data_IF_563494720550
#
_entry.id   IF_563494720550
#
_cell.length_a   1.000
_cell.length_b   1.000
_cell.length_c   1.000
_cell.angle_alpha   90.00
_cell.angle_beta   90.00
_cell.angle_gamma   90.00
#
_symmetry.space_group_name_H-M   'P 1'
#
loop_
_entity.id
_entity.type
_entity.pdbx_description
1 polymer ?
#
# COMPACT_ATOMS: atom_id res chain seq x y z
N UNK A 1 7.74 21.37 -37.18
CA UNK A 1 7.97 21.97 -35.72
C UNK A 1 7.67 20.67 -34.69
N UNK A 2 9.09 20.88 -34.10
CA UNK A 2 9.34 19.68 -33.12
C UNK A 2 8.26 18.42 -32.71
N UNK A 3 8.64 17.63 -32.80
CA UNK A 3 8.70 16.48 -32.05
C UNK A 3 8.69 16.98 -30.89
N UNK A 4 7.85 16.47 -29.64
CA UNK A 4 7.98 17.57 -28.39
C UNK A 4 8.45 15.74 -28.29
N UNK A 5 9.62 15.63 -27.62
CA UNK A 5 9.92 14.48 -26.97
C UNK A 5 9.58 14.57 -25.75
N UNK A 6 8.24 13.55 -25.37
CA UNK A 6 8.35 13.68 -24.33
C UNK A 6 8.26 12.90 -23.29
N UNK A 7 9.30 13.13 -22.79
CA UNK A 7 10.37 12.57 -21.54
C UNK A 7 9.58 11.95 -21.29
N UNK A 8 8.91 10.40 -20.99
CA UNK A 8 8.07 10.06 -20.01
C UNK A 8 8.51 9.49 -18.72
N UNK A 9 8.01 10.31 -17.79
CA UNK A 9 8.59 10.67 -16.35
C UNK A 9 7.63 9.43 -15.56
N UNK A 10 8.49 8.55 -14.91
CA UNK A 10 8.17 7.58 -14.07
C UNK A 10 6.75 8.13 -13.64
N UNK A 11 5.52 6.70 -13.91
CA UNK A 11 4.40 7.17 -13.57
C UNK A 11 3.31 7.69 -14.65
N UNK A 12 3.70 8.15 -15.67
CA UNK A 12 2.80 8.68 -16.85
C UNK A 12 1.97 8.11 -17.38
N UNK A 13 0.48 8.12 -17.36
CA UNK A 13 -0.90 6.99 -17.32
C UNK A 13 -0.70 7.39 -19.12
N UNK A 14 -0.13 6.45 -19.89
CA UNK A 14 -0.51 6.33 -20.98
C UNK A 14 -2.05 5.64 -21.52
N UNK A 15 -2.86 6.73 -21.74
CA UNK A 15 -4.34 6.56 -22.14
C UNK A 15 -4.98 6.18 -21.39
N UNK A 16 -4.93 6.24 -20.40
CA UNK A 16 -5.93 5.87 -19.21
C UNK A 16 -7.03 7.22 -18.70
N UNK A 17 -8.40 6.53 -18.68
CA UNK A 17 -9.27 8.02 -18.31
C UNK A 17 -8.58 8.33 -16.94
N UNK A 18 -9.43 9.19 -16.31
CA UNK A 18 -9.16 9.36 -14.90
C UNK A 18 -9.91 8.28 -14.14
N UNK A 19 -9.38 7.59 -12.93
CA UNK A 19 -9.78 6.96 -12.41
C UNK A 19 -11.50 7.56 -11.66
N UNK A 20 -12.43 6.36 -11.64
CA UNK A 20 -13.35 6.03 -10.95
C UNK A 20 -13.32 5.75 -10.36
N UNK A 21 -12.19 5.13 -9.43
CA UNK A 21 -12.88 4.71 -8.32
C UNK A 21 -11.94 3.35 -8.00
N UNK A 22 -10.81 3.07 -8.72
CA UNK A 22 -9.87 2.44 -7.98
C UNK A 22 -9.01 3.39 -7.89
N UNK A 23 -8.48 3.03 -6.46
CA UNK A 23 -7.61 3.87 -5.42
C UNK A 23 -5.95 3.44 -6.20
N UNK A 24 -5.60 4.34 -6.94
CA UNK A 24 -4.38 4.22 -7.06
C UNK A 24 -3.81 5.73 -7.19
N UNK A 25 -3.07 6.06 -6.22
CA UNK A 25 -2.69 7.51 -6.32
C UNK A 25 -1.62 8.23 -7.71
N UNK A 26 -2.30 9.30 -7.60
CA UNK A 26 -1.28 9.76 -9.11
C UNK A 26 -0.11 10.14 -8.90
N UNK A 27 0.62 9.96 -9.80
CA UNK A 27 2.47 10.03 -9.52
C UNK A 27 2.53 11.39 -8.61
N UNK A 28 3.83 11.19 -7.63
CA UNK A 28 4.13 12.23 -6.80
C UNK A 28 3.18 12.42 -5.47
N UNK A 29 1.84 11.66 -5.47
CA UNK A 29 1.31 11.33 -4.21
C UNK A 29 1.42 10.73 -3.54
N UNK A 30 1.80 10.15 -2.29
CA UNK A 30 2.05 9.60 -1.29
C UNK A 30 0.46 9.25 -0.69
N UNK A 31 0.61 7.94 -0.46
CA UNK A 31 -1.19 7.41 0.60
C UNK A 31 -1.28 7.91 1.94
N UNK A 32 -2.64 8.19 1.44
CA UNK A 32 -2.74 9.10 2.99
C UNK A 32 -2.11 8.69 4.36
N UNK A 33 -1.98 8.96 5.16
CA UNK A 33 -0.77 8.62 6.57
C UNK A 33 -2.15 7.16 6.94
N UNK A 34 -1.78 5.70 7.51
CA UNK A 34 -2.54 5.33 7.85
C UNK A 34 -2.59 5.03 9.25
N UNK A 35 -3.14 5.41 10.43
CA UNK A 35 -3.08 4.99 11.49
C UNK A 35 -2.65 3.62 11.94
N UNK A 36 -1.62 3.72 12.88
CA UNK A 36 -1.06 2.43 13.32
C UNK A 36 -1.88 1.11 13.05
N UNK A 37 -1.78 -0.04 12.44
CA UNK A 37 -2.91 -1.47 13.01
C UNK A 37 -2.77 -1.21 14.23
N UNK A 38 -4.03 -1.85 14.83
CA UNK A 38 -4.70 -2.43 16.21
C UNK A 38 -3.70 -4.06 16.54
N UNK A 39 -2.80 -3.77 17.44
CA UNK A 39 -1.83 -4.93 18.41
C UNK A 39 -3.12 -5.72 18.79
N UNK A 40 -2.85 -7.23 18.29
CA UNK A 40 -3.94 -8.03 18.59
C UNK A 40 -3.58 -9.09 19.33
N UNK A 41 -3.49 -9.51 20.45
CA UNK A 41 -2.92 -10.32 21.05
C UNK A 41 -3.32 -11.83 20.55
N UNK A 42 -2.26 -12.50 20.51
CA UNK A 42 -2.51 -13.77 20.11
C UNK A 42 -2.14 -14.81 21.15
N UNK A 43 -3.22 -15.96 21.73
CA UNK A 43 -2.63 -16.91 22.68
C UNK A 43 -2.07 -18.59 21.31
N UNK A 44 -1.13 -19.00 21.68
CA UNK A 44 -0.45 -20.14 21.22
C UNK A 44 -0.29 -21.41 22.80
N UNK A 45 -0.83 -22.50 22.04
CA UNK A 45 -0.34 -23.11 23.39
C UNK A 45 0.59 -24.50 21.92
N UNK A 46 1.85 -25.03 22.60
CA UNK A 46 2.75 -25.74 22.50
C UNK A 46 2.14 -26.99 22.85
N UNK A 47 3.07 -27.98 21.77
CA UNK A 47 2.90 -29.19 22.31
C UNK A 47 3.10 -29.88 23.21
N UNK A 48 3.92 -29.04 24.53
CA UNK A 48 4.13 -29.31 25.48
C UNK A 48 3.13 -28.71 26.80
N UNK A 49 2.31 -28.27 26.14
CA UNK A 49 0.69 -27.94 27.10
C UNK A 49 1.19 -26.40 27.41
N UNK A 50 2.13 -25.94 27.05
CA UNK A 50 2.51 -24.42 27.50
C UNK A 50 2.08 -23.59 26.75
N UNK A 51 1.93 -22.26 27.47
CA UNK A 51 1.05 -21.04 27.01
C UNK A 51 1.52 -19.78 26.48
N UNK A 52 1.79 -19.60 25.52
CA UNK A 52 2.59 -17.70 24.85
C UNK A 52 1.45 -16.98 24.27
N UNK A 53 2.10 -15.69 24.41
CA UNK A 53 0.87 -14.50 23.70
C UNK A 53 2.17 -13.60 23.35
N UNK A 54 1.40 -13.57 21.61
CA UNK A 54 2.26 -12.72 20.99
C UNK A 54 1.08 -11.65 20.57
N UNK A 55 1.68 -10.45 20.49
CA UNK A 55 1.25 -9.09 20.03
C UNK A 55 1.57 -9.10 18.51
N UNK A 56 0.84 -9.45 17.65
CA UNK A 56 0.79 -8.83 16.37
C UNK A 56 0.36 -8.03 15.52
N UNK A 57 0.98 -7.20 14.76
CA UNK A 57 0.52 -6.03 14.03
C UNK A 57 -0.13 -5.94 12.82
#
# INVERSE_FOLDING_TARGET
>A
MVEQGQTSLAGQRLGAPETLGISTLEPGHKPPAMPPGRLVPIRVVLLDDSEEIFDIS
#
